data_IF_655399321346
#
_entry.id   IF_655399321346
#
_cell.length_a   1.000
_cell.length_b   1.000
_cell.length_c   1.000
_cell.angle_alpha   90.00
_cell.angle_beta   90.00
_cell.angle_gamma   90.00
#
_symmetry.space_group_name_H-M   'P 1'
#
loop_
_entity.id
_entity.type
_entity.pdbx_description
1 polymer ?
#
# COMPACT_ATOMS: atom_id res chain seq x y z
N UNK A 1 -9.13 2.03 17.77
CA UNK A 1 -8.95 2.04 18.99
C UNK A 1 -9.79 1.15 19.89
N UNK A 2 -10.73 1.87 20.53
CA UNK A 2 -11.68 1.48 21.84
C UNK A 2 -12.26 0.49 21.13
N UNK A 3 -12.64 0.16 20.21
CA UNK A 3 -13.62 -0.83 19.40
C UNK A 3 -13.26 -2.46 19.48
N UNK A 4 -11.44 -2.34 19.28
CA UNK A 4 -10.62 -3.26 18.97
C UNK A 4 -10.47 -4.04 20.61
N UNK A 5 -10.75 -3.05 22.01
CA UNK A 5 -10.28 -3.27 22.99
C UNK A 5 -10.93 -4.79 23.72
N UNK A 6 -12.21 -4.46 23.62
CA UNK A 6 -13.32 -5.57 23.71
C UNK A 6 -12.64 -7.06 22.85
N UNK A 7 -12.45 -7.25 21.76
CA UNK A 7 -12.27 -7.96 20.97
C UNK A 7 -10.97 -8.55 21.43
N UNK A 8 -9.71 -8.06 21.69
CA UNK A 8 -8.28 -8.51 22.23
C UNK A 8 -8.64 -9.12 24.16
N UNK A 9 -9.40 -8.45 24.75
CA UNK A 9 -9.95 -8.98 25.74
C UNK A 9 -10.61 -10.63 25.94
N UNK A 10 -11.72 -10.57 24.95
CA UNK A 10 -12.45 -12.24 24.55
C UNK A 10 -11.65 -12.98 23.68
N UNK A 11 -10.66 -12.82 22.63
CA UNK A 11 -9.78 -13.91 22.22
C UNK A 11 -8.09 -13.97 23.03
N UNK A 12 -8.22 -13.53 23.41
CA UNK A 12 -6.78 -13.52 24.42
C UNK A 12 -5.61 -13.50 23.56
N UNK A 13 -5.56 -12.56 22.72
CA UNK A 13 -4.40 -12.23 21.78
C UNK A 13 -3.23 -11.53 22.86
N UNK A 14 -2.04 -11.33 22.07
CA UNK A 14 -1.13 -10.46 22.75
C UNK A 14 -1.55 -8.87 22.49
N UNK A 15 -2.64 -8.55 23.29
CA UNK A 15 -3.09 -6.67 23.01
C UNK A 15 -1.82 -5.82 22.70
N UNK A 16 -0.77 -6.08 23.24
CA UNK A 16 0.01 -4.90 23.54
C UNK A 16 0.92 -5.52 21.83
N UNK A 17 1.11 -6.27 21.20
CA UNK A 17 1.81 -6.43 19.94
C UNK A 17 1.03 -5.70 19.12
N UNK A 18 -0.15 -6.04 18.99
CA UNK A 18 -1.35 -5.11 17.90
C UNK A 18 -1.34 -3.75 18.14
N UNK A 19 -1.27 -3.41 19.51
CA UNK A 19 -1.49 -2.11 20.04
C UNK A 19 -0.36 -1.20 19.18
N UNK A 20 0.42 -1.57 19.60
CA UNK A 20 2.20 -1.02 19.39
C UNK A 20 1.97 -0.91 17.72
N UNK A 21 1.42 -2.26 16.96
CA UNK A 21 1.68 -1.48 15.50
C UNK A 21 0.46 -0.72 14.72
N UNK A 22 -0.52 -0.80 15.34
CA UNK A 22 -1.51 0.04 15.23
C UNK A 22 -1.26 1.76 15.42
N UNK A 23 -0.89 1.76 16.56
CA UNK A 23 0.34 3.15 16.46
C UNK A 23 0.87 3.38 15.41
N UNK A 24 1.86 2.67 15.29
CA UNK A 24 3.17 3.03 14.33
C UNK A 24 2.57 2.82 13.18
N UNK A 25 1.60 1.76 12.52
CA UNK A 25 0.55 2.49 11.30
C UNK A 25 -0.15 4.16 11.17
N UNK A 26 -0.48 4.56 12.36
CA UNK A 26 -0.77 5.40 12.34
C UNK A 26 0.55 6.61 11.96
N UNK A 27 1.52 6.65 12.83
CA UNK A 27 2.58 7.36 12.75
C UNK A 27 3.02 7.50 10.89
N UNK A 28 2.83 6.46 10.27
CA UNK A 28 3.58 6.21 8.96
C UNK A 28 2.17 6.65 7.97
N UNK A 29 0.87 7.32 8.41
CA UNK A 29 -0.09 7.66 7.78
C UNK A 29 0.42 9.27 7.84
N UNK A 30 0.26 9.57 9.41
CA UNK A 30 0.69 10.91 8.79
C UNK A 30 2.23 11.32 8.77
N UNK A 31 2.91 10.51 8.71
CA UNK A 31 4.44 10.57 7.52
C UNK A 31 4.15 10.73 5.91
N UNK A 32 3.48 9.80 5.83
CA UNK A 32 2.91 9.75 4.06
C UNK A 32 1.76 11.10 4.02
N UNK A 33 1.41 11.47 4.62
CA UNK A 33 0.71 12.99 4.14
C UNK A 33 1.63 14.02 4.32
N UNK A 34 2.44 14.02 4.92
CA UNK A 34 3.81 14.93 5.28
C UNK A 34 4.53 14.48 3.95
N UNK A 35 4.66 13.89 3.42
CA UNK A 35 5.67 13.33 2.24
C UNK A 35 5.79 14.20 1.11
N UNK A 36 6.90 15.12 0.70
CA UNK A 36 6.82 15.93 -0.80
C UNK A 36 8.31 15.19 -1.67
N UNK A 37 8.69 13.71 -1.35
CA UNK A 37 9.33 13.16 -2.55
C UNK A 37 8.48 11.96 -2.68
N UNK A 38 8.55 10.89 -3.95
CA UNK A 38 8.19 10.20 -4.15
C UNK A 38 8.92 8.80 -3.14
N UNK A 39 10.26 8.79 -3.16
CA UNK A 39 10.79 7.45 -2.56
C UNK A 39 10.25 7.98 -0.67
N UNK A 40 9.88 8.81 -0.10
CA UNK A 40 9.24 9.64 0.90
C UNK A 40 7.96 8.87 1.41
N UNK A 41 6.94 9.20 0.50
CA UNK A 41 5.89 8.52 -0.16
C UNK A 41 5.59 7.31 -0.06
N UNK A 42 6.54 6.56 -0.47
CA UNK A 42 6.53 5.12 -0.82
C UNK A 42 7.14 4.49 0.36
N UNK A 43 8.40 4.60 1.17
CA UNK A 43 8.62 4.45 2.32
C UNK A 43 7.49 4.48 3.52
N UNK A 44 6.69 5.31 3.46
CA UNK A 44 5.51 5.56 4.48
C UNK A 44 4.76 4.39 4.51
N UNK A 45 4.33 4.45 2.70
CA UNK A 45 3.16 3.47 2.29
C UNK A 45 3.76 2.44 2.66
N UNK A 46 4.94 1.43 2.32
CA UNK A 46 5.32 0.49 2.50
C UNK A 46 5.24 -0.13 4.14
N UNK A 47 5.56 1.41 4.88
CA UNK A 47 5.68 0.91 6.56
C UNK A 47 4.80 0.80 6.86
N UNK A 48 3.75 1.28 6.58
CA UNK A 48 1.99 1.23 6.79
C UNK A 48 1.30 -0.02 6.44
N UNK A 49 2.13 -0.45 5.69
CA UNK A 49 1.40 -1.99 4.58
C UNK A 49 2.12 -2.90 5.69
N UNK A 50 3.33 -3.10 5.88
CA UNK A 50 3.96 -3.87 6.51
C UNK A 50 3.45 -3.92 8.30
N UNK A 51 3.24 -3.21 8.99
CA UNK A 51 2.44 -2.84 10.25
C UNK A 51 1.23 -4.14 9.54
N UNK A 52 -0.02 -3.90 8.60
CA UNK A 52 -0.79 -4.41 8.46
C UNK A 52 -0.72 -5.71 8.42
N UNK A 53 0.36 -6.10 7.45
CA UNK A 53 0.68 -7.43 7.41
C UNK A 53 0.78 -8.00 8.75
N UNK A 54 1.67 -7.91 9.46
CA UNK A 54 1.77 -8.46 10.98
C UNK A 54 0.61 -8.60 11.28
N UNK A 55 -0.21 -7.52 11.60
CA UNK A 55 -1.46 -7.56 12.23
C UNK A 55 -2.43 -8.83 11.92
N UNK A 56 -2.43 -8.67 10.60
CA UNK A 56 -3.42 -9.76 9.77
C UNK A 56 -2.95 -11.35 10.58
N UNK A 57 -1.23 -11.52 10.24
CA UNK A 57 -1.23 -13.01 10.48
C UNK A 57 -0.78 -12.93 12.03
N UNK A 58 -1.60 -12.20 13.05
CA UNK A 58 -1.34 -12.30 14.08
C UNK A 58 -1.94 -13.44 14.66
N UNK A 59 -2.68 -13.86 14.47
CA UNK A 59 -3.65 -14.90 15.26
C UNK A 59 -3.23 -16.37 14.56
N UNK A 60 -1.34 -16.51 15.25
CA UNK A 60 -0.90 -17.53 14.96
C UNK A 60 -1.80 -19.01 14.89
N UNK A 61 -2.56 -19.27 15.81
CA UNK A 61 -3.26 -20.51 15.95
C UNK A 61 -4.30 -21.13 14.92
N UNK A 62 -4.53 -19.92 14.23
CA UNK A 62 -5.68 -20.57 12.97
C UNK A 62 -4.69 -20.16 11.62
N UNK A 63 -4.99 -21.88 10.92
CA UNK A 63 -4.40 -21.57 9.80
C UNK A 63 -5.44 -21.02 8.38
N UNK A 64 -6.46 -20.37 8.64
CA UNK A 64 -7.16 -19.19 8.17
C UNK A 64 -6.50 -17.74 8.28
N UNK A 65 -6.27 -17.46 9.13
CA UNK A 65 -4.87 -16.15 9.67
C UNK A 65 -3.69 -15.98 8.88
N UNK A 66 -3.38 -17.02 9.00
CA UNK A 66 -1.79 -17.21 8.48
C UNK A 66 -1.83 -17.21 6.74
N UNK A 67 -3.06 -18.03 6.82
CA UNK A 67 -3.06 -18.20 4.74
C UNK A 67 -3.23 -16.75 4.12
N UNK A 68 -4.08 -16.26 5.30
CA UNK A 68 -4.99 -14.92 4.31
C UNK A 68 -3.66 -13.49 4.78
N UNK A 69 -2.79 -13.83 6.17
CA UNK A 69 -1.93 -12.87 6.04
C UNK A 69 -0.66 -12.80 4.92
N UNK A 70 -0.50 -14.25 4.45
CA UNK A 70 0.43 -14.44 3.30
C UNK A 70 -0.32 -13.78 2.01
N UNK A 71 -1.28 -14.15 1.66
CA UNK A 71 -1.84 -13.65 0.42
C UNK A 71 -1.91 -12.25 0.45
N UNK A 72 -1.95 -11.06 1.82
CA UNK A 72 -2.39 -9.96 1.46
C UNK A 72 -0.66 -9.49 1.72
N UNK A 73 0.78 -9.93 1.96
CA UNK A 73 1.38 -9.85 1.86
C UNK A 73 2.19 -10.30 0.43
N UNK A 74 1.98 -10.93 -0.28
CA UNK A 74 2.23 -11.08 -1.57
C UNK A 74 1.54 -10.04 -2.27
N UNK A 75 0.53 -10.07 -2.38
CA UNK A 75 -0.32 -9.11 -2.90
C UNK A 75 0.34 -7.71 -2.95
N UNK A 76 0.29 -7.38 -2.07
CA UNK A 76 1.17 -6.43 -1.39
C UNK A 76 2.52 -5.87 -1.53
N UNK A 77 3.39 -6.89 -1.69
CA UNK A 77 4.92 -6.54 -2.31
C UNK A 77 4.60 -6.74 -4.17
N UNK A 78 3.61 -7.13 -4.47
CA UNK A 78 3.20 -7.17 -5.99
C UNK A 78 3.51 -5.67 -6.57
N UNK A 79 2.23 -5.12 -5.67
CA UNK A 79 1.61 -3.86 -5.68
C UNK A 79 2.90 -2.83 -5.21
N UNK A 80 3.70 -3.06 -4.44
CA UNK A 80 4.76 -2.06 -4.11
C UNK A 80 5.94 -2.22 -4.75
N UNK A 81 6.28 -3.37 -5.78
CA UNK A 81 6.76 -3.08 -6.62
C UNK A 81 6.31 -2.43 -7.80
N UNK A 82 4.95 -2.28 -8.11
CA UNK A 82 4.59 -1.82 -9.52
C UNK A 82 4.55 -0.30 -9.19
N UNK A 83 4.51 0.22 -7.99
CA UNK A 83 4.93 1.50 -7.07
C UNK A 83 5.87 1.91 -7.71
N UNK A 84 7.23 1.12 -6.87
CA UNK A 84 8.56 1.39 -7.02
C UNK A 84 8.62 1.87 -8.35
N UNK A 85 8.51 0.74 -9.24
CA UNK A 85 9.04 0.75 -11.08
C UNK A 85 8.52 1.57 -11.92
N UNK A 86 6.98 2.59 -11.39
CA UNK A 86 6.80 4.11 -11.77
C UNK A 86 7.41 4.92 -11.29
N UNK A 87 7.53 5.01 -10.02
CA UNK A 87 8.88 5.91 -9.50
C UNK A 87 9.84 5.37 -9.62
N UNK A 88 10.44 4.54 -10.09
CA UNK A 88 12.15 4.92 -10.99
C UNK A 88 12.05 5.06 -12.37
N UNK A 89 10.84 4.94 -13.48
CA UNK A 89 10.50 5.07 -14.34
C UNK A 89 10.59 6.93 -14.42
N UNK A 90 9.84 7.58 -13.54
CA UNK A 90 9.67 9.16 -13.66
C UNK A 90 10.89 9.42 -13.06
N UNK A 91 11.69 8.98 -12.16
CA UNK A 91 13.52 9.67 -11.85
C UNK A 91 14.35 9.28 -12.99
N UNK A 92 13.88 8.12 -13.70
CA UNK A 92 14.97 7.68 -14.85
C UNK A 92 14.89 9.08 -15.99
N UNK A 93 13.32 9.68 -16.01
CA UNK A 93 13.12 10.61 -17.18
C UNK A 93 13.02 11.67 -16.54
N UNK A 94 12.93 12.27 -15.69
CA UNK A 94 12.98 13.54 -15.07
C UNK A 94 14.10 13.44 -13.81
N UNK A 95 15.25 12.95 -13.18
CA UNK A 95 16.31 13.22 -12.76
C UNK A 95 16.00 14.05 -11.13
N UNK A 96 14.45 13.45 -10.87
CA UNK A 96 14.00 13.96 -9.65
C UNK A 96 12.77 13.68 -8.79
N UNK A 97 12.94 13.71 -7.72
CA UNK A 97 12.25 13.06 -7.22
C UNK A 97 11.13 14.15 -6.18
N UNK A 98 11.34 15.51 -6.10
CA UNK A 98 10.18 16.49 -5.25
C UNK A 98 9.60 16.38 -6.17
N UNK A 99 7.94 16.63 -5.36
CA UNK A 99 6.90 16.90 -6.28
C UNK A 99 7.15 18.41 -6.92
N UNK A 100 7.79 18.71 -5.93
CA UNK A 100 7.61 20.26 -6.22
C UNK A 100 8.58 20.74 -7.85
N UNK A 101 9.53 20.23 -8.00
CA UNK A 101 9.78 19.81 -9.25
C UNK A 101 9.77 19.29 -9.98
N UNK A 102 9.27 17.96 -10.13
CA UNK A 102 8.10 17.29 -10.96
C UNK A 102 7.03 18.45 -11.21
N UNK A 103 6.32 18.87 -10.32
CA UNK A 103 5.24 19.50 -10.70
C UNK A 103 5.55 21.23 -11.74
N UNK A 104 6.95 21.21 -11.40
CA UNK A 104 7.50 22.27 -12.25
C UNK A 104 7.69 21.91 -13.91
N UNK A 105 8.50 20.58 -13.99
CA UNK A 105 8.45 20.12 -14.98
C UNK A 105 7.13 19.59 -15.59
N UNK A 106 6.20 19.34 -15.29
CA UNK A 106 4.87 19.12 -15.33
C UNK A 106 3.60 20.10 -16.12
N UNK A 107 4.26 20.99 -15.84
CA UNK A 107 3.52 22.53 -15.88
C UNK A 107 3.86 22.76 -17.09
N UNK A 108 5.10 22.88 -17.62
CA UNK A 108 4.82 22.92 -19.49
C UNK A 108 4.80 21.56 -20.23
N UNK A 109 4.27 20.61 -19.70
CA UNK A 109 3.87 19.28 -20.49
C UNK A 109 2.49 19.37 -20.95
N UNK A 110 1.87 19.84 -22.11
CA UNK A 110 1.13 19.43 -22.96
C UNK A 110 1.03 17.83 -23.22
N UNK A 111 -0.11 17.37 -22.84
CA UNK A 111 -0.18 15.35 -23.00
C UNK A 111 0.10 15.75 -24.96
N UNK A 112 0.91 16.01 -25.33
CA UNK A 112 0.80 15.78 -27.19
C UNK A 112 1.83 14.43 -27.16
N UNK A 113 1.01 13.69 -27.18
CA UNK A 113 1.55 12.06 -27.90
C UNK A 113 2.35 12.03 -28.78
N UNK A 114 3.76 13.07 -28.82
CA UNK A 114 4.44 13.19 -29.90
C UNK A 114 6.19 13.17 -29.30
N UNK A 115 6.31 13.33 -28.45
CA UNK A 115 7.97 13.21 -28.03
C UNK A 115 8.27 11.77 -27.05
N UNK A 116 9.15 11.51 -27.41
CA UNK A 116 9.94 10.04 -26.77
C UNK A 116 10.35 10.22 -25.14
N UNK A 117 10.32 11.55 -24.53
CA UNK A 117 10.70 12.04 -23.46
C UNK A 117 9.47 11.91 -22.69
N UNK A 118 8.32 11.74 -23.75
CA UNK A 118 6.68 12.24 -22.66
C UNK A 118 5.88 11.11 -22.93
N UNK A 119 6.34 10.14 -23.38
CA UNK A 119 5.68 9.06 -23.49
C UNK A 119 6.30 8.27 -22.20
N UNK A 120 7.76 7.95 -21.44
CA UNK A 120 8.51 7.33 -20.65
C UNK A 120 7.70 8.26 -19.08
N UNK A 121 7.44 9.30 -19.02
CA UNK A 121 7.02 9.91 -17.61
C UNK A 121 5.34 9.60 -17.62
N UNK A 122 4.71 9.45 -18.93
CA UNK A 122 3.55 9.20 -18.89
C UNK A 122 3.51 7.39 -18.09
N UNK A 123 4.23 6.82 -19.04
CA UNK A 123 3.92 5.08 -18.45
C UNK A 123 4.18 5.13 -16.67
N UNK A 124 5.31 6.27 -16.10
CA UNK A 124 5.40 6.05 -15.00
C UNK A 124 4.54 6.24 -14.17
N UNK A 125 3.48 7.82 -14.18
CA UNK A 125 2.49 7.86 -13.57
C UNK A 125 1.48 6.94 -13.71
N UNK A 126 1.21 6.10 -14.59
CA UNK A 126 0.07 5.27 -15.06
C UNK A 126 0.55 4.09 -14.14
N UNK A 127 1.77 3.04 -13.61
CA UNK A 127 2.30 2.17 -13.33
C UNK A 127 2.07 2.75 -11.45
N UNK A 128 2.61 3.85 -11.01
CA UNK A 128 2.02 4.43 -9.25
C UNK A 128 0.62 4.52 -9.60
N UNK A 129 -0.14 4.93 -10.45
CA UNK A 129 -1.46 4.84 -10.31
C UNK A 129 -2.47 3.48 -10.45
N UNK A 130 -1.50 2.14 -10.98
CA UNK A 130 -2.20 0.80 -10.79
C UNK A 130 -1.49 0.66 -9.84
N UNK A 131 -0.48 0.83 -8.88
CA UNK A 131 -0.05 0.43 -7.51
C UNK A 131 -0.91 0.77 -6.49
N UNK A 132 -1.60 2.53 -6.63
CA UNK A 132 -2.48 2.69 -5.82
C UNK A 132 -3.83 2.09 -5.42
N UNK A 133 -4.27 1.34 -7.10
CA UNK A 133 -5.68 0.74 -7.24
C UNK A 133 -5.27 -0.18 -6.79
N UNK A 134 -4.60 -0.90 -6.56
CA UNK A 134 -3.72 -2.13 -5.80
C UNK A 134 -3.74 -1.69 -4.64
N UNK A 135 -3.33 -1.15 -3.95
CA UNK A 135 -3.56 -0.61 -2.34
C UNK A 135 -4.82 -0.20 -1.96
N UNK A 136 -5.98 0.16 -2.82
CA UNK A 136 -6.96 0.87 -2.75
C UNK A 136 -8.08 -0.49 -2.75
N UNK A 137 -7.65 -1.59 -3.40
CA UNK A 137 -8.51 -2.40 -3.64
C UNK A 137 -9.72 -2.18 -4.83
N UNK A 138 -9.21 -1.46 -5.13
CA UNK A 138 -10.56 -1.15 -6.42
C UNK A 138 -11.07 -2.37 -7.46
N UNK A 139 -11.78 -2.19 -7.58
CA UNK A 139 -13.20 -3.43 -8.14
C UNK A 139 -12.60 -4.43 -9.20
N UNK A 140 -11.36 -3.81 -10.05
CA UNK A 140 -10.49 -4.83 -11.04
C UNK A 140 -9.36 -6.11 -10.31
N UNK A 141 -9.03 -5.75 -9.09
CA UNK A 141 -8.07 -5.91 -8.52
C UNK A 141 -8.53 -6.71 -7.46
N UNK A 142 -9.52 -6.78 -7.11
CA UNK A 142 -9.65 -7.94 -5.74
C UNK A 142 -9.10 -9.27 -6.33
N UNK A 143 -8.13 -9.58 -5.48
CA UNK A 143 -7.93 -11.11 -6.32
C UNK A 143 -9.72 -11.89 -5.81
N UNK A 144 -9.35 -12.53 -7.27
CA UNK A 144 -10.71 -13.27 -7.08
C UNK A 144 -11.26 -13.48 -5.80
N UNK A 145 -12.71 -13.22 -5.29
CA UNK A 145 -13.51 -14.03 -5.05
C UNK A 145 -14.08 -15.16 -5.06
N UNK A 146 -15.06 -15.62 -4.20
CA UNK A 146 -14.81 -16.04 -2.96
C UNK A 146 -14.67 -17.68 -2.55
N UNK A 147 -13.71 -17.81 -1.51
CA UNK A 147 -13.73 -19.44 -1.10
C UNK A 147 -13.59 -19.44 0.29
N UNK A 148 -15.05 -19.87 0.78
CA UNK A 148 -15.17 -19.63 2.20
C UNK A 148 -16.21 -18.68 2.43
N UNK A 149 -16.98 -18.49 1.87
CA UNK A 149 -18.29 -17.65 2.48
C UNK A 149 -19.22 -18.66 3.18
N UNK A 150 -18.49 -19.67 3.53
CA UNK A 150 -19.38 -20.43 4.08
C UNK A 150 -19.18 -20.59 5.95
N UNK A 151 -18.61 -19.86 6.59
CA UNK A 151 -18.35 -19.71 8.17
C UNK A 151 -18.61 -19.02 8.83
N UNK A 152 -19.36 -17.33 7.90
CA UNK A 152 -19.35 -16.70 8.36
C UNK A 152 -21.02 -16.24 9.05
N UNK A 153 -21.40 -17.46 9.37
CA UNK A 153 -22.62 -17.85 9.99
C UNK A 153 -22.28 -18.28 11.20
N UNK A 154 -21.22 -18.90 11.54
CA UNK A 154 -20.95 -19.68 12.85
C UNK A 154 -19.90 -19.18 13.91
N UNK A 155 -19.49 -17.99 13.99
CA UNK A 155 -19.06 -17.06 15.15
C UNK A 155 -20.05 -15.75 15.76
#
# INVERSE_FOLDING_TARGET
MVMCLDYFKQESLNAFESIVLILLSTCSMLFMISAYDLIAMYLAIELQSLCFYVIAASKRDSEFSTEAGLEYFILGAFSSGILLFGCSMIYGFTGVTNFEELAKISTGYEITLFGAQSSGIFIGILFIAVGFLFKITAVPFRAAGPKNLSVFGKI
#
